data_IF_355339763160
#
_entry.id   IF_355339763160
#
_cell.length_a   1.000
_cell.length_b   1.000
_cell.length_c   1.000
_cell.angle_alpha   90.00
_cell.angle_beta   90.00
_cell.angle_gamma   90.00
#
_symmetry.space_group_name_H-M   'P 1'
#
loop_
_entity.id
_entity.type
_entity.pdbx_description
1 polymer ?
#
# COMPACT_ATOMS: atom_id res chain seq x y z
N UNK A 1 -6.55 -55.71 -61.70
CA UNK A 1 -7.71 -55.46 -60.82
C UNK A 1 -7.69 -55.74 -59.98
N UNK A 2 -7.74 -54.85 -58.61
CA UNK A 2 -7.27 -55.65 -57.54
C UNK A 2 -8.18 -54.18 -56.52
N UNK A 3 -9.25 -54.83 -55.76
CA UNK A 3 -10.43 -53.91 -55.49
C UNK A 3 -9.39 -53.95 -53.97
N UNK A 4 -9.50 -52.79 -53.35
CA UNK A 4 -8.82 -52.47 -52.19
C UNK A 4 -9.97 -52.31 -51.09
N UNK A 5 -10.59 -53.04 -49.95
CA UNK A 5 -11.45 -52.37 -49.33
C UNK A 5 -10.79 -51.50 -47.95
N UNK A 6 -11.73 -50.82 -47.81
CA UNK A 6 -11.23 -49.89 -46.74
C UNK A 6 -11.87 -49.99 -45.21
N UNK A 7 -10.74 -50.25 -44.00
CA UNK A 7 -11.65 -50.46 -43.24
C UNK A 7 -12.11 -49.68 -42.44
N UNK A 8 -14.05 -49.51 -41.75
CA UNK A 8 -14.17 -48.96 -41.04
C UNK A 8 -13.44 -49.20 -39.53
N UNK A 9 -13.06 -47.44 -39.09
CA UNK A 9 -12.77 -47.14 -37.90
C UNK A 9 -13.93 -46.93 -37.09
N UNK A 10 -14.78 -47.98 -36.33
CA UNK A 10 -15.47 -47.65 -35.10
C UNK A 10 -15.03 -46.89 -33.90
N UNK A 11 -15.74 -45.59 -33.78
CA UNK A 11 -15.24 -44.40 -32.78
C UNK A 11 -15.71 -44.81 -31.64
N UNK A 12 -14.90 -45.75 -30.78
CA UNK A 12 -15.49 -45.70 -28.87
C UNK A 12 -15.34 -44.59 -28.51
N UNK A 13 -16.43 -43.78 -28.05
CA UNK A 13 -16.71 -43.30 -27.56
C UNK A 13 -16.66 -43.21 -26.07
N UNK A 14 -15.69 -43.09 -25.53
CA UNK A 14 -14.91 -43.77 -23.94
C UNK A 14 -15.70 -41.90 -23.35
N UNK A 15 -16.79 -42.07 -22.82
CA UNK A 15 -17.63 -41.34 -21.63
C UNK A 15 -16.58 -41.30 -20.26
N UNK A 16 -16.50 -40.16 -20.51
CA UNK A 16 -15.25 -40.45 -18.91
C UNK A 16 -16.30 -39.60 -18.08
N UNK A 17 -16.59 -40.05 -16.89
CA UNK A 17 -17.43 -39.55 -15.91
C UNK A 17 -17.36 -38.07 -15.42
N UNK A 18 -18.13 -37.18 -15.93
CA UNK A 18 -17.91 -35.70 -15.02
C UNK A 18 -17.56 -35.75 -13.84
N UNK A 19 -16.26 -35.60 -13.53
CA UNK A 19 -16.17 -35.41 -12.21
C UNK A 19 -16.78 -34.36 -11.34
N UNK A 20 -18.08 -34.20 -10.49
CA UNK A 20 -18.57 -33.06 -9.95
C UNK A 20 -17.70 -32.00 -9.52
N UNK A 21 -16.96 -31.52 -10.02
CA UNK A 21 -16.32 -30.51 -8.99
C UNK A 21 -17.09 -30.16 -7.69
N UNK A 22 -16.74 -30.51 -6.61
CA UNK A 22 -17.56 -30.21 -5.33
C UNK A 22 -16.96 -28.83 -5.41
N UNK A 23 -18.00 -27.90 -4.69
CA UNK A 23 -18.67 -26.36 -4.60
C UNK A 23 -17.03 -25.80 -4.02
N UNK A 24 -16.13 -25.05 -4.35
CA UNK A 24 -15.06 -24.68 -3.85
C UNK A 24 -15.66 -23.99 -2.35
N UNK A 25 -14.58 -24.27 -1.49
CA UNK A 25 -15.19 -23.44 -0.22
C UNK A 25 -14.97 -22.04 -0.19
N UNK A 26 -16.37 -21.78 0.54
CA UNK A 26 -16.74 -20.23 0.43
C UNK A 26 -15.23 -19.27 0.56
N UNK A 27 -14.82 -18.74 -0.64
CA UNK A 27 -13.69 -17.70 -0.45
C UNK A 27 -14.06 -16.63 0.82
N UNK A 28 -13.13 -16.48 1.85
CA UNK A 28 -13.29 -15.50 2.90
C UNK A 28 -12.88 -14.51 2.59
N UNK A 29 -14.10 -13.71 1.59
CA UNK A 29 -14.23 -12.44 1.72
C UNK A 29 -15.12 -11.64 2.44
N UNK A 30 -14.45 -10.29 2.66
CA UNK A 30 -15.04 -9.55 3.76
C UNK A 30 -16.34 -9.14 3.57
N UNK A 31 -16.90 -9.69 2.34
CA UNK A 31 -18.52 -9.79 2.80
C UNK A 31 -19.47 -11.04 3.04
N UNK A 32 -18.70 -11.93 3.30
CA UNK A 32 -19.10 -13.25 3.73
C UNK A 32 -18.66 -13.03 5.23
N UNK A 33 -18.16 -12.38 5.37
CA UNK A 33 -17.87 -12.54 6.97
C UNK A 33 -18.87 -11.22 7.76
N UNK A 34 -19.23 -10.24 6.86
CA UNK A 34 -19.91 -9.50 7.36
C UNK A 34 -21.89 -10.04 7.51
N UNK A 35 -21.85 -10.89 6.36
CA UNK A 35 -23.00 -11.59 5.92
C UNK A 35 -23.59 -12.34 6.86
N UNK A 36 -22.22 -12.85 7.82
CA UNK A 36 -22.36 -13.78 8.92
C UNK A 36 -22.71 -13.35 10.33
N UNK A 37 -21.81 -11.59 10.16
CA UNK A 37 -22.14 -11.45 11.29
C UNK A 37 -23.82 -10.99 11.56
N UNK A 38 -24.16 -10.54 10.28
CA UNK A 38 -25.33 -9.60 10.10
C UNK A 38 -26.62 -11.05 10.71
N UNK A 39 -26.31 -12.03 9.65
CA UNK A 39 -27.29 -13.52 10.73
C UNK A 39 -27.13 -13.29 11.92
N UNK A 40 -26.12 -13.27 12.66
CA UNK A 40 -25.62 -13.89 13.56
C UNK A 40 -26.46 -12.54 14.71
N UNK A 41 -26.44 -11.64 14.09
CA UNK A 41 -27.06 -10.06 14.93
C UNK A 41 -28.68 -10.48 14.69
N UNK A 42 -29.67 -11.35 14.03
CA UNK A 42 -30.37 -11.21 13.62
C UNK A 42 -31.58 -12.35 14.57
N UNK A 43 -30.31 -13.28 14.83
CA UNK A 43 -30.69 -14.33 15.94
C UNK A 43 -31.30 -14.17 17.43
N UNK A 44 -32.11 -14.17 18.17
CA UNK A 44 -32.24 -13.24 19.36
C UNK A 44 -31.71 -14.30 20.45
N UNK A 45 -31.27 -15.32 20.20
CA UNK A 45 -30.75 -16.66 21.13
C UNK A 45 -29.22 -16.51 20.95
N UNK A 46 -28.51 -15.21 20.10
CA UNK A 46 -27.17 -14.75 20.50
C UNK A 46 -26.65 -13.77 21.35
N UNK A 47 -26.01 -14.45 21.94
CA UNK A 47 -25.17 -13.25 23.23
C UNK A 47 -24.52 -12.23 22.89
N UNK A 48 -25.04 -10.99 23.06
CA UNK A 48 -24.17 -9.86 22.84
C UNK A 48 -23.17 -9.53 23.03
N UNK A 49 -22.29 -10.22 23.58
CA UNK A 49 -21.45 -10.54 24.16
C UNK A 49 -20.09 -11.01 23.11
N UNK A 50 -21.05 -11.93 22.43
CA UNK A 50 -20.65 -13.04 21.18
C UNK A 50 -20.68 -12.25 19.56
N UNK A 51 -21.34 -11.36 19.98
CA UNK A 51 -21.20 -10.18 18.46
C UNK A 51 -20.15 -9.60 18.52
N UNK A 52 -20.29 -8.73 19.60
CA UNK A 52 -18.95 -7.77 20.07
C UNK A 52 -17.83 -8.45 20.13
N UNK A 53 -17.01 -9.55 20.10
CA UNK A 53 -16.25 -10.24 19.89
C UNK A 53 -15.82 -10.33 18.55
N UNK A 54 -17.07 -11.07 17.93
CA UNK A 54 -16.72 -11.01 16.48
C UNK A 54 -17.00 -10.02 15.33
N UNK A 55 -17.62 -8.60 15.94
CA UNK A 55 -17.38 -7.47 15.58
C UNK A 55 -15.75 -7.02 15.67
N UNK A 56 -15.09 -7.33 17.25
CA UNK A 56 -13.79 -6.78 17.28
C UNK A 56 -13.04 -7.63 16.33
N UNK A 57 -12.81 -8.78 16.57
CA UNK A 57 -12.19 -9.65 14.98
C UNK A 57 -12.38 -9.16 13.78
N UNK A 58 -13.35 -8.94 13.04
CA UNK A 58 -13.65 -8.43 11.90
C UNK A 58 -12.81 -6.82 11.94
N UNK A 59 -13.09 -6.03 12.93
CA UNK A 59 -12.18 -4.83 12.95
C UNK A 59 -10.37 -4.92 13.00
N UNK A 60 -10.23 -6.16 13.40
CA UNK A 60 -9.03 -6.12 13.40
C UNK A 60 -8.22 -6.54 12.19
N UNK A 61 -9.37 -7.92 11.41
CA UNK A 61 -8.85 -8.55 10.20
C UNK A 61 -8.86 -7.18 9.12
N UNK A 62 -9.89 -6.23 9.19
CA UNK A 62 -9.21 -5.27 8.46
C UNK A 62 -8.49 -4.53 8.49
N UNK A 63 -7.90 -3.77 9.60
CA UNK A 63 -7.13 -3.05 10.73
C UNK A 63 -5.49 -3.86 9.84
N UNK A 64 -5.64 -4.67 9.68
CA UNK A 64 -4.23 -5.69 9.21
C UNK A 64 -4.54 -6.32 7.82
N UNK A 65 -5.52 -6.50 7.11
CA UNK A 65 -5.56 -5.99 5.80
C UNK A 65 -4.68 -4.67 5.05
N UNK A 66 -5.35 -3.82 6.04
CA UNK A 66 -5.13 -2.00 5.61
C UNK A 66 -3.46 -2.38 5.71
N UNK A 67 -2.88 -2.63 7.21
CA UNK A 67 -1.82 -2.18 7.31
C UNK A 67 -0.94 -2.88 6.23
N UNK A 68 -1.21 -4.47 5.82
CA UNK A 68 -0.62 -4.68 4.45
C UNK A 68 -0.38 -4.48 3.34
N UNK A 69 -1.50 -3.71 2.83
CA UNK A 69 -1.72 -2.93 1.41
C UNK A 69 -1.28 -2.17 1.71
N UNK A 70 -0.77 -0.74 2.50
CA UNK A 70 -0.21 0.21 3.07
C UNK A 70 1.14 -0.16 3.06
N UNK A 71 1.84 -1.20 3.62
CA UNK A 71 3.05 -2.23 3.37
C UNK A 71 3.80 -2.33 2.29
N UNK A 72 2.67 -2.44 1.46
CA UNK A 72 2.82 -3.22 -0.33
C UNK A 72 2.95 -2.19 -1.00
N UNK A 73 2.39 -1.08 -0.90
CA UNK A 73 2.39 -0.26 -1.59
C UNK A 73 3.81 0.76 -1.11
N UNK A 74 4.05 1.25 0.01
CA UNK A 74 5.26 1.75 0.71
C UNK A 74 6.29 0.76 -0.02
N UNK A 75 6.66 -0.69 0.40
CA UNK A 75 7.89 -1.18 -0.82
C UNK A 75 8.08 -1.19 -2.18
N UNK A 76 7.06 -0.79 -2.87
CA UNK A 76 6.81 -0.47 -4.39
C UNK A 76 7.35 0.74 -4.52
N UNK A 77 6.88 2.05 -3.98
CA UNK A 77 7.68 3.34 -4.05
C UNK A 77 9.07 3.16 -3.48
N UNK A 78 9.49 2.70 -2.44
CA UNK A 78 10.74 2.69 -2.58
C UNK A 78 11.88 1.96 -3.45
N UNK A 79 11.20 0.69 -3.66
CA UNK A 79 12.59 0.40 -4.93
C UNK A 79 12.21 0.94 -5.82
N UNK A 80 11.16 1.97 -6.32
CA UNK A 80 11.30 2.95 -7.44
C UNK A 80 11.99 3.58 -6.93
N UNK A 81 11.91 4.14 -6.08
CA UNK A 81 12.30 5.42 -5.26
C UNK A 81 14.09 5.09 -5.31
N UNK A 82 14.77 4.20 -5.14
CA UNK A 82 16.10 3.34 -5.41
C UNK A 82 16.87 3.46 -6.52
N UNK A 83 15.90 3.83 -7.72
CA UNK A 83 16.44 4.24 -9.12
C UNK A 83 16.41 5.48 -9.63
N UNK A 84 15.74 6.22 -8.77
CA UNK A 84 15.76 7.67 -9.46
C UNK A 84 17.11 8.75 -8.30
N UNK A 85 17.75 9.59 -9.58
CA UNK A 85 18.55 10.01 -9.32
C UNK A 85 18.57 11.49 -9.10
N UNK A 86 18.16 11.74 -7.57
CA UNK A 86 18.04 13.05 -7.14
C UNK A 86 18.84 14.07 -7.43
N UNK A 87 19.36 15.11 -8.14
CA UNK A 87 20.27 16.05 -8.09
C UNK A 87 20.31 17.13 -7.49
N UNK A 88 21.69 17.51 -7.06
CA UNK A 88 21.65 18.19 -6.18
C UNK A 88 22.35 19.52 -6.56
N UNK A 89 21.17 20.22 -6.79
CA UNK A 89 21.51 21.43 -8.15
C UNK A 89 21.47 22.96 -6.94
N UNK A 90 21.17 23.04 -5.84
CA UNK A 90 21.41 23.75 -5.25
C UNK A 90 22.77 24.02 -3.79
N UNK A 91 23.14 25.09 -4.13
CA UNK A 91 23.86 24.97 -2.81
C UNK A 91 23.92 26.64 -1.75
N UNK A 92 23.43 26.09 -0.99
CA UNK A 92 24.24 27.28 0.67
C UNK A 92 25.54 27.43 1.20
N UNK A 93 26.06 28.72 0.75
CA UNK A 93 27.32 29.39 0.95
C UNK A 93 26.75 30.08 2.45
N UNK A 94 27.93 29.65 3.48
CA UNK A 94 27.88 30.02 4.69
C UNK A 94 27.54 31.05 4.41
N UNK A 95 27.00 31.97 5.44
CA UNK A 95 26.79 33.82 5.43
C UNK A 95 28.15 34.47 5.81
N UNK A 96 28.90 34.45 5.05
CA UNK A 96 30.04 35.43 5.57
C UNK A 96 29.75 36.70 6.04
N UNK A 97 29.90 36.94 6.93
CA UNK A 97 30.09 38.07 8.03
C UNK A 97 30.82 39.08 7.04
N UNK A 98 29.77 40.62 6.28
CA UNK A 98 30.39 41.30 5.62
C UNK A 98 31.63 42.17 6.32
N UNK A 99 32.86 41.40 5.78
CA UNK A 99 34.21 42.18 6.24
C UNK A 99 35.31 41.57 6.62
N UNK A 100 35.08 40.25 6.94
CA UNK A 100 36.33 39.59 7.49
C UNK A 100 37.04 38.63 5.88
N UNK A 101 38.22 38.58 5.69
CA UNK A 101 39.02 37.67 4.67
C UNK A 101 38.61 36.71 5.32
N UNK A 102 38.08 35.36 5.43
CA UNK A 102 38.25 34.24 5.62
C UNK A 102 39.40 33.43 4.62
N UNK A 103 40.28 32.95 5.27
CA UNK A 103 40.93 31.89 4.72
C UNK A 103 40.57 30.72 4.83
N UNK A 104 39.64 30.20 4.17
CA UNK A 104 39.12 28.43 4.28
C UNK A 104 38.52 28.45 3.48
N UNK A 105 38.56 27.42 2.64
CA UNK A 105 37.96 26.03 1.60
C UNK A 105 36.82 26.10 2.20
N UNK A 106 35.16 27.03 2.14
CA UNK A 106 34.61 26.16 2.14
C UNK A 106 33.52 25.46 1.99
N UNK A 107 33.23 24.02 2.10
CA UNK A 107 32.53 23.56 1.35
C UNK A 107 30.94 23.52 1.23
N UNK A 108 30.58 24.45 -0.03
CA UNK A 108 29.03 24.75 -0.51
C UNK A 108 28.51 23.50 0.35
N UNK A 109 27.63 23.13 1.33
CA UNK A 109 26.49 21.83 0.92
C UNK A 109 25.79 22.15 -0.06
N UNK A 110 25.28 21.55 -1.20
CA UNK A 110 24.54 21.14 -1.65
C UNK A 110 23.04 19.95 -0.97
N UNK A 111 22.67 20.63 -1.97
CA UNK A 111 21.37 20.08 -1.27
C UNK A 111 20.29 19.77 -2.90
N UNK A 112 18.91 18.76 -2.45
CA UNK A 112 18.17 18.83 -3.64
C UNK A 112 16.75 19.81 -3.35
N UNK A 113 16.82 20.73 -3.87
CA UNK A 113 15.39 21.16 -3.64
C UNK A 113 14.44 21.02 -3.19
N UNK A 114 13.40 20.41 -2.58
CA UNK A 114 11.93 19.97 -2.33
C UNK A 114 11.38 19.95 -3.75
N UNK A 115 11.45 20.74 -4.36
CA UNK A 115 10.47 20.77 -6.16
C UNK A 115 10.86 20.08 -6.61
N UNK A 116 12.29 19.40 -6.47
CA UNK A 116 13.18 17.75 -7.39
C UNK A 116 12.44 16.94 -6.91
N UNK A 117 12.60 16.95 -5.52
CA UNK A 117 11.80 15.31 -4.56
C UNK A 117 10.65 15.40 -5.01
N UNK A 118 9.75 16.38 -5.06
CA UNK A 118 8.63 15.89 -5.30
C UNK A 118 8.26 15.81 -6.47
N UNK A 119 8.90 16.49 -7.60
CA UNK A 119 8.72 15.83 -8.91
C UNK A 119 8.42 14.60 -9.52
N UNK A 120 9.68 14.22 -8.60
CA UNK A 120 9.37 12.44 -8.49
C UNK A 120 8.60 11.65 -7.64
N UNK A 121 8.40 12.45 -6.08
CA UNK A 121 7.97 11.38 -5.41
C UNK A 121 6.32 11.60 -5.63
N UNK A 122 5.55 12.55 -6.05
CA UNK A 122 4.41 12.43 -6.47
C UNK A 122 3.81 11.82 -7.28
N UNK A 123 4.61 11.66 -8.21
CA UNK A 123 3.99 10.42 -9.26
C UNK A 123 4.15 9.25 -8.66
N UNK A 124 4.98 8.93 -8.02
CA UNK A 124 4.72 7.35 -7.62
C UNK A 124 3.87 6.98 -6.26
N UNK A 125 3.67 8.36 -5.39
CA UNK A 125 3.01 8.22 -4.29
C UNK A 125 1.08 8.21 -5.31
N UNK A 126 1.13 8.73 -6.17
CA UNK A 126 -0.60 9.19 -6.85
C UNK A 126 -0.83 7.36 -7.33
N UNK A 127 0.31 6.81 -8.28
CA UNK A 127 0.41 5.09 -8.64
C UNK A 127 -0.48 4.40 -7.68
N UNK A 128 0.12 4.74 -6.63
CA UNK A 128 0.23 3.71 -5.04
C UNK A 128 -0.95 4.25 -4.63
N UNK A 129 -1.66 4.75 -5.29
CA UNK A 129 -2.66 5.66 -3.98
C UNK A 129 -2.44 5.88 -2.72
N UNK A 130 -1.05 6.95 -2.51
CA UNK A 130 -0.56 7.01 -1.30
C UNK A 130 -0.70 8.35 -1.08
N UNK A 131 -1.39 9.28 -0.16
CA UNK A 131 -1.07 10.86 0.37
C UNK A 131 -0.08 10.88 1.14
N UNK A 132 0.47 12.21 1.13
CA UNK A 132 1.71 12.57 1.95
C UNK A 132 1.22 14.15 2.34
N UNK A 133 0.77 14.04 3.50
CA UNK A 133 0.09 15.63 4.52
C UNK A 133 1.21 16.05 5.32
N UNK A 134 1.41 17.08 5.57
CA UNK A 134 2.54 17.93 6.55
C UNK A 134 1.35 18.64 7.61
N UNK A 135 1.62 18.01 8.57
CA UNK A 135 1.18 19.43 9.68
C UNK A 135 2.01 20.31 10.89
N UNK A 136 1.81 21.28 10.94
CA UNK A 136 3.03 22.00 11.92
C UNK A 136 1.96 22.31 13.27
N UNK A 137 3.03 22.24 14.43
CA UNK A 137 2.51 22.21 15.91
C UNK A 137 3.24 23.40 16.40
N UNK A 138 3.20 24.48 16.85
CA UNK A 138 3.66 25.38 17.28
C UNK A 138 4.13 25.00 18.96
N UNK A 139 5.26 24.76 19.61
CA UNK A 139 6.00 24.31 20.40
C UNK A 139 6.44 25.88 21.53
N UNK A 140 6.21 25.37 22.71
CA UNK A 140 6.98 26.75 23.34
C UNK A 140 8.42 26.76 23.35
N UNK A 141 8.86 28.28 23.26
CA UNK A 141 10.12 28.43 22.83
C UNK A 141 10.64 29.06 21.19
N UNK A 142 9.27 29.29 20.37
CA UNK A 142 9.06 29.14 18.89
C UNK A 142 9.93 28.36 18.28
N UNK A 143 9.68 27.24 19.17
CA UNK A 143 10.24 25.57 18.20
C UNK A 143 8.63 25.46 17.13
N UNK A 144 8.71 25.06 15.89
CA UNK A 144 7.92 23.99 15.03
C UNK A 144 8.28 22.77 15.06
N UNK A 145 7.38 22.06 15.12
CA UNK A 145 7.16 20.84 15.42
C UNK A 145 6.28 20.26 13.71
N UNK A 146 7.13 19.76 13.01
CA UNK A 146 6.72 19.60 11.66
C UNK A 146 6.22 18.00 11.71
N UNK A 147 4.80 17.62 11.52
CA UNK A 147 4.28 15.72 11.37
C UNK A 147 4.29 15.84 10.03
N UNK A 148 4.98 14.46 9.41
CA UNK A 148 4.07 14.64 7.92
C UNK A 148 4.01 13.08 8.74
N UNK A 149 2.87 13.00 7.14
CA UNK A 149 1.53 11.85 7.67
C UNK A 149 2.02 11.09 5.77
N UNK A 150 2.27 10.08 5.96
CA UNK A 150 1.83 9.06 5.09
C UNK A 150 0.37 7.78 4.81
N UNK A 151 -0.01 7.91 4.28
CA UNK A 151 -1.49 7.92 4.36
C UNK A 151 -1.97 6.43 3.53
N UNK A 152 -2.30 5.38 3.11
CA UNK A 152 -2.89 4.71 1.66
C UNK A 152 -4.30 4.79 1.83
N UNK A 153 -4.47 5.53 1.01
CA UNK A 153 -6.55 6.01 0.97
C UNK A 153 -6.96 5.10 0.83
N UNK A 154 -7.39 3.80 0.21
CA UNK A 154 -8.04 2.45 -0.28
C UNK A 154 -8.13 1.95 1.24
N UNK A 155 -6.65 1.56 2.22
CA UNK A 155 -7.39 0.95 3.44
C UNK A 155 -7.40 1.80 4.31
N UNK A 156 -6.91 3.10 4.21
CA UNK A 156 -7.16 3.91 5.35
C UNK A 156 -6.23 4.32 6.70
N UNK A 157 -4.79 3.29 6.85
CA UNK A 157 -3.92 3.08 7.25
C UNK A 157 -2.56 4.18 7.32
N UNK A 158 -2.11 4.66 8.13
CA UNK A 158 -1.26 5.76 7.85
C UNK A 158 -0.35 5.59 8.90
N UNK A 159 0.91 6.09 8.66
CA UNK A 159 2.21 5.75 9.81
C UNK A 159 2.62 7.85 9.41
N UNK A 160 3.00 8.13 10.75
CA UNK A 160 3.69 8.97 10.79
C UNK A 160 4.90 9.58 11.56
N UNK A 161 5.70 10.39 10.94
CA UNK A 161 7.04 10.51 10.83
C UNK A 161 6.94 11.95 12.02
N UNK A 162 7.84 12.40 12.71
CA UNK A 162 8.27 13.44 13.51
C UNK A 162 9.76 14.14 12.93
N UNK A 163 9.67 15.62 12.25
CA UNK A 163 10.65 16.21 11.86
C UNK A 163 10.79 17.47 13.14
#
# INVERSE_FOLDING_TARGET
>A
MKKHASPTLETEQSERPVERLSPAPPSDSPSTVLALIERVALDPRNDVEKLERMMAMYQRLKSNEAELAYNAAKGRILKKLALIKIVKNRSVLPEIEKGKPQKGTYEAFRYAPLEEIDKHLRPLLAEEQMDLSYSDEPREGGQILIRGRLKHLPGGHYEDALC
#
